data_IF_397511171690
#
_entry.id   IF_397511171690
#
_cell.length_a   1.000
_cell.length_b   1.000
_cell.length_c   1.000
_cell.angle_alpha   90.00
_cell.angle_beta   90.00
_cell.angle_gamma   90.00
#
_symmetry.space_group_name_H-M   'P 1'
#
loop_
_entity.id
_entity.type
_entity.pdbx_description
1 polymer ?
#
# COMPACT_ATOMS: atom_id res chain seq x y z
N UNK A 1 18.17 11.15 14.89
CA UNK A 1 19.05 10.71 13.36
C UNK A 1 17.60 10.53 12.40
N UNK A 2 16.93 11.43 11.96
CA UNK A 2 15.71 11.45 11.12
C UNK A 2 16.14 10.47 9.84
N UNK A 3 15.34 9.61 9.99
CA UNK A 3 15.16 8.52 8.80
C UNK A 3 14.18 8.80 7.82
N UNK A 4 14.94 9.17 6.34
CA UNK A 4 14.11 10.03 5.53
C UNK A 4 13.61 8.98 4.89
N UNK A 5 12.26 8.19 4.93
CA UNK A 5 11.57 7.63 4.37
C UNK A 5 10.93 7.63 3.03
N UNK A 6 11.77 7.46 2.00
CA UNK A 6 11.08 7.70 0.48
C UNK A 6 10.25 6.94 -0.02
N UNK A 7 8.85 8.28 0.02
CA UNK A 7 7.57 7.84 -0.36
C UNK A 7 7.98 7.22 -2.16
N UNK A 8 7.78 6.20 -2.26
CA UNK A 8 7.08 6.00 -3.36
C UNK A 8 6.01 5.92 -4.52
N UNK A 9 5.78 7.04 -4.98
CA UNK A 9 4.36 7.10 -5.57
C UNK A 9 4.35 6.09 -6.87
N UNK A 10 3.15 5.65 -6.87
CA UNK A 10 2.99 4.17 -7.85
C UNK A 10 2.29 5.51 -9.01
N UNK A 11 2.93 6.27 -9.79
CA UNK A 11 2.47 6.80 -10.89
C UNK A 11 1.97 5.58 -11.83
N UNK A 12 0.15 5.96 -12.21
CA UNK A 12 -0.41 5.25 -13.08
C UNK A 12 0.65 5.12 -14.92
N UNK A 13 1.11 4.12 -15.14
CA UNK A 13 1.86 4.75 -16.34
C UNK A 13 0.76 4.93 -17.79
N UNK A 14 0.24 6.05 -18.05
CA UNK A 14 -0.05 6.18 -19.06
C UNK A 14 0.46 5.78 -20.43
N UNK A 15 0.07 5.09 -21.25
CA UNK A 15 0.86 4.76 -22.15
C UNK A 15 0.93 5.57 -23.02
N UNK A 16 2.19 6.24 -23.47
CA UNK A 16 2.47 6.61 -24.38
C UNK A 16 2.96 6.37 -25.69
N UNK A 17 2.18 6.04 -26.69
CA UNK A 17 2.59 5.00 -28.07
C UNK A 17 3.53 6.04 -28.53
N UNK A 18 4.67 5.11 -28.57
CA UNK A 18 6.24 4.99 -29.62
C UNK A 18 5.26 4.49 -31.02
N UNK A 19 4.67 5.75 -32.29
CA UNK A 19 4.55 5.27 -33.25
C UNK A 19 6.51 5.42 -33.89
N UNK A 20 6.71 4.00 -34.44
CA UNK A 20 7.99 3.80 -35.24
C UNK A 20 7.46 3.48 -36.06
N UNK A 21 7.89 3.93 -37.22
CA UNK A 21 7.82 3.52 -38.60
C UNK A 21 8.44 2.90 -39.25
N UNK A 22 9.46 2.04 -39.46
CA UNK A 22 10.03 1.02 -40.00
C UNK A 22 9.08 0.11 -41.00
N UNK A 23 9.20 0.58 -42.82
CA UNK A 23 9.01 -0.21 -43.37
C UNK A 23 9.87 -0.92 -43.74
N UNK A 24 10.27 -2.07 -44.02
CA UNK A 24 10.27 -3.28 -44.73
C UNK A 24 9.47 -4.68 -45.21
N UNK A 25 9.45 -4.38 -46.35
CA UNK A 25 8.71 -5.18 -47.14
C UNK A 25 9.45 -6.95 -47.03
N UNK A 26 8.83 -8.00 -46.77
CA UNK A 26 8.96 -9.46 -47.57
C UNK A 26 8.19 -10.07 -47.54
N UNK A 27 8.10 -10.66 -48.88
CA UNK A 27 6.81 -11.50 -48.75
C UNK A 27 6.97 -12.85 -48.06
N UNK A 28 5.71 -13.53 -47.63
CA UNK A 28 5.38 -14.51 -47.14
C UNK A 28 5.20 -15.03 -45.83
N UNK A 29 4.13 -14.81 -45.40
CA UNK A 29 3.87 -15.89 -44.44
C UNK A 29 2.30 -15.58 -43.23
N UNK A 30 1.77 -16.03 -42.79
CA UNK A 30 0.74 -15.92 -42.29
C UNK A 30 0.45 -14.76 -41.54
N UNK A 31 -0.88 -13.89 -41.92
CA UNK A 31 -1.04 -12.82 -41.24
C UNK A 31 -1.68 -13.32 -40.02
N UNK A 32 -0.93 -13.62 -38.79
CA UNK A 32 -1.62 -13.51 -37.33
C UNK A 32 -2.17 -12.58 -36.84
N UNK A 33 -3.77 -12.38 -36.84
CA UNK A 33 -4.17 -11.13 -36.35
C UNK A 33 -3.96 -10.65 -34.67
N UNK A 34 -2.93 -10.10 -34.51
CA UNK A 34 -3.16 -9.25 -33.59
C UNK A 34 -3.92 -8.59 -32.75
N UNK A 35 -4.81 -9.11 -31.41
CA UNK A 35 -5.47 -8.60 -30.50
C UNK A 35 -5.22 -7.74 -30.24
N UNK A 36 -5.20 -6.62 -30.84
CA UNK A 36 -5.18 -5.15 -29.67
C UNK A 36 -6.42 -5.59 -28.90
N UNK A 37 -5.98 -5.96 -27.40
CA UNK A 37 -6.71 -5.48 -26.26
C UNK A 37 -6.72 -4.35 -25.81
N UNK A 38 -7.80 -3.19 -26.63
CA UNK A 38 -8.01 -2.02 -26.05
C UNK A 38 -8.76 -2.65 -24.44
N UNK A 39 -7.54 -1.91 -23.43
CA UNK A 39 -8.04 -1.59 -22.14
C UNK A 39 -9.51 -0.44 -22.47
N UNK A 40 -10.40 -1.15 -22.52
CA UNK A 40 -11.71 -0.18 -22.44
C UNK A 40 -11.67 0.30 -20.58
N UNK A 41 -11.07 1.92 -21.04
CA UNK A 41 -11.07 2.64 -19.91
C UNK A 41 -12.70 3.01 -19.25
N UNK A 42 -12.85 2.72 -18.21
CA UNK A 42 -13.95 3.05 -17.56
C UNK A 42 -15.02 4.18 -17.51
N UNK A 43 -15.69 4.39 -18.59
CA UNK A 43 -16.95 5.80 -18.46
C UNK A 43 -17.02 6.12 -16.94
N UNK A 44 -16.15 6.22 -15.98
CA UNK A 44 -16.23 7.18 -14.90
C UNK A 44 -14.93 8.04 -15.04
N UNK A 45 -15.40 9.20 -14.59
CA UNK A 45 -14.35 10.24 -14.59
C UNK A 45 -13.49 10.30 -13.40
N UNK A 46 -11.88 10.00 -13.73
CA UNK A 46 -11.00 9.85 -12.56
C UNK A 46 -11.93 10.86 -11.64
N UNK A 47 -11.58 10.21 -9.94
CA UNK A 47 -11.95 11.27 -9.19
C UNK A 47 -10.13 12.19 -8.66
N UNK A 48 -9.11 12.09 -9.77
CA UNK A 48 -7.95 12.56 -10.13
C UNK A 48 -7.92 14.12 -10.27
N UNK A 49 -7.48 14.29 -9.96
CA UNK A 49 -7.33 16.23 -10.76
C UNK A 49 -5.84 15.77 -11.41
N UNK A 50 -5.30 17.18 -12.58
CA UNK A 50 -4.41 16.95 -13.10
C UNK A 50 -3.45 17.31 -12.70
N UNK A 51 -3.21 17.27 -11.38
CA UNK A 51 -1.91 17.67 -10.39
C UNK A 51 -0.65 16.34 -10.69
N UNK A 52 0.21 17.77 -11.04
CA UNK A 52 1.56 16.53 -10.80
C UNK A 52 2.15 16.59 -9.67
N UNK A 53 3.03 15.33 -9.83
CA UNK A 53 3.43 15.11 -8.31
C UNK A 53 4.43 16.23 -7.77
N UNK A 54 4.46 16.73 -8.06
CA UNK A 54 5.33 17.80 -7.49
C UNK A 54 4.50 19.00 -6.96
N UNK A 55 3.26 19.21 -7.58
CA UNK A 55 2.43 19.84 -7.07
C UNK A 55 1.79 19.34 -5.68
N UNK A 56 1.45 18.00 -6.23
CA UNK A 56 0.83 17.58 -4.45
C UNK A 56 2.05 17.47 -3.69
N UNK A 57 2.74 17.13 -3.69
CA UNK A 57 4.17 16.89 -2.92
C UNK A 57 3.99 18.47 -2.30
N UNK A 58 3.80 19.42 -2.29
CA UNK A 58 4.38 21.05 -2.39
C UNK A 58 2.37 21.11 -1.39
N UNK A 59 1.15 20.70 -1.94
CA UNK A 59 0.40 20.60 -1.44
C UNK A 59 0.52 19.74 0.42
N UNK A 60 1.05 18.88 0.42
CA UNK A 60 1.27 17.86 1.18
C UNK A 60 1.97 18.45 2.72
N UNK A 61 2.75 19.49 2.37
CA UNK A 61 3.29 20.16 3.67
C UNK A 61 3.72 19.76 4.64
N UNK A 62 3.78 20.15 5.87
CA UNK A 62 4.22 19.50 6.64
C UNK A 62 3.30 17.87 7.46
N UNK A 63 3.57 16.88 7.62
CA UNK A 63 3.06 15.69 7.71
C UNK A 63 3.17 15.03 9.55
N UNK A 64 2.25 14.21 10.26
CA UNK A 64 2.37 13.48 11.02
C UNK A 64 2.15 12.12 10.88
N UNK A 65 2.92 11.45 11.37
CA UNK A 65 2.57 10.01 11.48
C UNK A 65 1.96 9.46 12.64
N UNK A 66 0.87 8.75 12.34
CA UNK A 66 -0.14 8.10 13.24
C UNK A 66 0.89 6.56 13.46
N UNK A 67 1.44 7.03 14.39
CA UNK A 67 2.27 5.30 14.74
C UNK A 67 1.43 5.18 16.31
N UNK A 68 2.24 4.19 16.60
CA UNK A 68 1.77 2.38 17.21
C UNK A 68 0.18 2.76 17.47
N UNK A 69 -0.62 2.77 16.30
CA UNK A 69 -1.81 2.61 16.04
C UNK A 69 -2.40 1.07 15.28
N UNK A 70 -2.75 1.39 14.21
CA UNK A 70 -3.50 0.29 13.57
C UNK A 70 -2.07 -0.43 12.80
N UNK A 71 -0.97 -0.34 12.99
CA UNK A 71 -0.38 -1.08 12.64
C UNK A 71 0.31 -1.94 14.09
N UNK A 72 0.02 -1.65 15.36
CA UNK A 72 0.56 -2.12 16.55
C UNK A 72 -0.22 -3.83 16.43
N UNK A 73 0.99 -4.37 16.98
CA UNK A 73 0.69 -5.90 16.80
C UNK A 73 1.78 -6.58 18.55
N UNK A 74 1.27 -7.86 18.69
CA UNK A 74 1.94 -8.56 19.43
C UNK A 74 1.27 -9.99 19.84
N UNK A 75 2.38 -10.63 19.31
CA UNK A 75 2.51 -12.47 19.36
C UNK A 75 1.67 -12.54 18.03
N UNK A 76 0.31 -12.45 17.75
CA UNK A 76 -0.38 -13.29 17.06
C UNK A 76 -1.71 -12.12 16.32
N UNK A 77 -1.58 -10.98 17.40
CA UNK A 77 -2.68 -9.97 17.09
C UNK A 77 -2.06 -8.83 16.55
N UNK A 78 -2.70 -8.68 15.72
CA UNK A 78 -2.48 -6.86 14.85
C UNK A 78 -3.83 -6.53 15.77
N UNK A 79 -3.74 -4.67 16.11
CA UNK A 79 -5.01 -4.21 16.59
C UNK A 79 -4.30 -2.70 17.39
N UNK A 80 -5.15 -2.39 16.94
CA UNK A 80 -5.13 -0.27 16.78
C UNK A 80 -5.10 -0.15 18.56
N UNK A 81 -5.13 -0.50 19.26
CA UNK A 81 -4.96 -0.49 20.89
C UNK A 81 -3.66 -1.87 21.35
N UNK A 82 -3.07 -2.20 21.01
CA UNK A 82 -2.37 -3.30 21.16
C UNK A 82 -1.14 -2.59 22.03
N UNK A 83 -0.78 -1.46 21.50
CA UNK A 83 0.65 -0.67 21.85
C UNK A 83 0.12 0.40 22.76
N UNK A 84 -1.12 1.14 22.52
CA UNK A 84 -1.56 2.29 23.10
C UNK A 84 -3.17 1.62 23.73
N UNK A 85 -3.14 2.26 24.34
CA UNK A 85 -4.64 2.51 25.22
C UNK A 85 -6.00 2.88 24.40
N UNK A 86 -5.85 3.76 23.26
CA UNK A 86 -6.96 4.36 23.37
C UNK A 86 -7.07 4.14 21.51
N UNK A 87 -7.81 4.11 20.60
CA UNK A 87 -8.70 4.42 19.66
C UNK A 87 -8.10 5.67 19.16
N UNK A 88 -8.04 5.92 17.50
CA UNK A 88 -7.93 6.86 17.08
C UNK A 88 -9.31 7.76 17.11
N UNK A 89 -9.54 9.15 16.84
CA UNK A 89 -10.49 9.52 16.94
C UNK A 89 -11.19 10.84 15.53
N UNK A 90 -12.15 10.74 15.13
CA UNK A 90 -12.00 11.79 14.21
C UNK A 90 -11.58 13.12 15.02
N UNK A 91 -12.18 13.42 16.19
CA UNK A 91 -11.68 14.67 17.00
C UNK A 91 -10.09 14.66 16.65
N UNK A 92 -9.25 13.66 17.49
CA UNK A 92 -8.05 13.88 16.94
C UNK A 92 -7.31 14.03 15.74
N UNK A 93 -7.62 13.29 14.68
CA UNK A 93 -6.97 13.79 13.73
C UNK A 93 -7.65 15.31 12.98
N UNK A 94 -9.09 16.05 13.54
CA UNK A 94 -8.82 17.08 13.62
C UNK A 94 -8.08 17.98 14.24
N UNK A 95 -7.68 17.38 15.60
CA UNK A 95 -6.68 18.35 16.58
C UNK A 95 -5.13 18.35 15.43
N UNK A 96 -4.86 17.58 14.66
CA UNK A 96 -3.57 17.34 13.90
C UNK A 96 -3.83 18.30 13.31
N UNK A 97 -4.79 18.19 12.01
CA UNK A 97 -4.87 18.87 10.88
C UNK A 97 -4.75 20.75 11.50
N UNK A 98 -5.43 21.05 12.69
CA UNK A 98 -5.78 22.39 13.02
C UNK A 98 -4.50 23.05 13.88
N UNK A 99 -3.21 22.08 14.18
CA UNK A 99 -1.93 22.49 14.40
C UNK A 99 -1.07 22.64 13.57
N UNK A 100 -1.76 22.63 12.19
CA UNK A 100 -0.81 22.85 10.92
C UNK A 100 -0.29 21.51 10.15
N UNK A 101 -1.04 20.32 9.87
CA UNK A 101 -0.12 19.65 9.74
C UNK A 101 -0.73 18.62 8.25
N UNK A 102 -0.85 19.08 6.84
CA UNK A 102 -1.37 19.01 6.13
C UNK A 102 -1.70 17.56 5.36
N UNK A 103 -0.62 16.45 5.66
CA UNK A 103 -0.37 15.07 5.77
C UNK A 103 -0.50 14.24 7.39
N UNK A 104 -1.08 13.23 6.67
CA UNK A 104 -1.03 12.05 8.13
C UNK A 104 -0.44 10.84 6.95
N UNK A 105 0.31 9.98 7.65
CA UNK A 105 0.87 9.13 7.18
C UNK A 105 0.37 7.90 8.35
N UNK A 106 -0.55 6.70 7.80
CA UNK A 106 -1.29 5.91 8.57
C UNK A 106 -0.83 4.73 7.65
N UNK A 107 -0.01 4.30 9.13
CA UNK A 107 1.44 3.01 9.25
C UNK A 107 -0.04 1.89 9.36
N UNK A 108 -0.19 0.92 9.15
CA UNK A 108 -1.27 -0.74 9.18
C UNK A 108 -0.17 -1.96 8.86
N UNK A 109 -0.71 -2.50 9.75
CA UNK A 109 -0.39 -4.46 9.87
C UNK A 109 -1.33 -4.86 9.20
N UNK A 110 -1.52 -5.59 7.69
CA UNK A 110 -2.29 -6.39 8.02
C UNK A 110 -2.43 -8.33 8.53
N UNK A 111 -1.18 -8.42 8.30
CA UNK A 111 -1.04 -9.46 9.08
C UNK A 111 -2.16 -10.76 9.35
N UNK A 112 -2.44 -11.02 10.33
CA UNK A 112 -3.63 -11.92 10.76
C UNK A 112 -4.79 -11.30 10.26
N UNK A 113 -4.94 -10.19 9.67
CA UNK A 113 -6.36 -9.64 9.25
C UNK A 113 -6.82 -10.01 7.62
N UNK A 114 -5.93 -11.27 7.23
CA UNK A 114 -5.98 -11.49 5.83
C UNK A 114 -6.49 -13.02 5.42
N UNK A 115 -7.51 -13.24 5.16
CA UNK A 115 -8.17 -14.49 4.73
C UNK A 115 -7.51 -14.95 3.57
N UNK A 116 -7.63 -16.39 3.75
CA UNK A 116 -7.28 -17.37 2.99
C UNK A 116 -7.19 -16.94 1.51
N UNK A 117 -8.18 -16.66 1.13
CA UNK A 117 -8.13 -15.65 -0.41
C UNK A 117 -7.60 -14.31 -0.59
N UNK A 118 -6.64 -13.88 0.51
CA UNK A 118 -6.23 -12.88 0.16
C UNK A 118 -7.10 -11.51 0.61
N UNK A 119 -8.64 -11.21 0.27
CA UNK A 119 -8.86 -10.45 1.12
C UNK A 119 -8.58 -10.05 2.41
N UNK A 120 -9.63 -8.63 3.17
CA UNK A 120 -8.69 -8.23 4.29
C UNK A 120 -10.44 -8.56 4.88
N UNK A 121 -9.87 -9.30 6.36
CA UNK A 121 -11.04 -9.02 7.23
C UNK A 121 -11.83 -7.51 7.12
N UNK A 122 -13.39 -7.68 6.81
CA UNK A 122 -13.81 -6.57 6.94
C UNK A 122 -14.34 -5.53 8.15
N UNK A 123 -14.02 -5.96 8.91
CA UNK A 123 -13.85 -5.49 10.22
C UNK A 123 -12.77 -4.18 10.17
N UNK A 124 -11.66 -4.61 10.37
CA UNK A 124 -10.28 -4.05 9.90
C UNK A 124 -10.79 -3.44 9.22
N UNK A 125 -10.85 -3.70 7.80
CA UNK A 125 -10.93 -2.97 6.77
C UNK A 125 -11.86 -1.88 6.61
N UNK A 126 -13.11 -1.78 7.17
CA UNK A 126 -13.40 -0.37 7.84
C UNK A 126 -13.20 0.28 8.66
N UNK A 127 -12.63 -0.47 9.65
CA UNK A 127 -11.90 0.70 10.73
C UNK A 127 -10.56 1.17 10.17
N UNK A 128 -9.48 0.95 9.40
CA UNK A 128 -8.61 1.29 8.53
C UNK A 128 -9.44 2.84 7.48
N UNK A 129 -10.89 1.98 7.09
CA UNK A 129 -11.08 3.04 6.19
C UNK A 129 -11.57 4.56 6.77
N UNK A 130 -12.13 4.15 8.73
CA UNK A 130 -13.07 5.32 8.94
C UNK A 130 -11.65 6.21 9.26
N UNK A 131 -10.58 5.72 10.02
CA UNK A 131 -9.59 6.47 9.96
C UNK A 131 -9.02 7.28 9.13
N UNK A 132 -8.74 6.94 7.41
CA UNK A 132 -8.16 7.23 6.48
C UNK A 132 -9.96 8.12 6.15
N UNK A 133 -11.08 8.28 6.44
CA UNK A 133 -12.31 9.40 5.73
C UNK A 133 -11.93 10.17 7.04
N UNK A 134 -11.30 9.96 8.29
CA UNK A 134 -11.30 11.35 9.29
C UNK A 134 -10.53 12.33 8.73
N UNK A 135 -9.46 11.65 8.19
CA UNK A 135 -8.13 12.93 7.73
C UNK A 135 -8.87 13.39 6.41
N UNK A 136 -9.03 12.81 5.37
CA UNK A 136 -9.86 12.85 4.34
C UNK A 136 -11.14 14.46 4.10
N UNK A 137 -11.83 13.98 5.04
CA UNK A 137 -12.67 15.10 5.72
C UNK A 137 -11.89 16.40 6.25
N UNK A 138 -11.19 16.29 6.47
CA UNK A 138 -10.39 17.47 7.11
C UNK A 138 -9.23 18.36 5.40
N UNK A 139 -9.48 17.48 4.60
CA UNK A 139 -8.73 17.87 3.60
C UNK A 139 -6.92 17.14 3.68
N UNK A 140 -6.85 16.51 4.49
CA UNK A 140 -5.31 16.28 4.78
C UNK A 140 -5.34 15.43 3.17
N UNK A 141 -3.87 15.09 3.18
CA UNK A 141 -3.55 13.94 2.48
C UNK A 141 -2.87 12.67 3.42
N UNK A 142 -3.30 11.65 2.93
CA UNK A 142 -2.94 10.33 3.58
C UNK A 142 -2.20 9.69 3.26
N UNK A 143 -1.17 9.03 3.25
CA UNK A 143 -0.11 8.33 3.14
C UNK A 143 -0.61 6.63 3.68
N UNK A 144 -1.25 5.59 2.98
CA UNK A 144 -1.68 3.98 3.66
C UNK A 144 -0.28 3.19 3.25
N UNK A 145 -0.25 2.43 4.33
CA UNK A 145 0.86 1.41 3.80
C UNK A 145 0.75 0.10 4.16
N UNK A 146 1.68 -1.08 4.10
CA UNK A 146 1.81 -2.41 4.68
C UNK A 146 2.78 -2.11 5.47
N UNK A 147 2.77 -2.30 6.96
CA UNK A 147 3.54 -1.71 7.95
C UNK A 147 4.58 -2.48 8.55
N UNK A 148 4.15 -3.32 9.41
CA UNK A 148 5.07 -4.66 10.23
C UNK A 148 4.51 -5.97 9.49
N UNK A 149 4.37 -5.90 8.55
CA UNK A 149 4.09 -7.69 7.84
C UNK A 149 5.50 -7.96 6.98
N UNK A 150 6.34 -7.25 6.96
CA UNK A 150 7.67 -7.92 6.71
C UNK A 150 8.67 -8.52 7.80
N UNK A 151 9.55 -9.64 7.07
CA UNK A 151 9.44 -10.41 7.86
C UNK A 151 10.93 -9.68 8.92
N UNK A 152 10.84 -9.48 10.48
CA UNK A 152 11.87 -9.31 11.52
C UNK A 152 12.68 -10.22 11.67
N UNK A 153 13.95 -9.50 11.88
CA UNK A 153 15.21 -10.23 11.75
C UNK A 153 15.44 -11.02 13.83
N UNK A 154 14.21 -10.47 14.31
CA UNK A 154 14.54 -10.87 15.55
C UNK A 154 13.89 -12.62 15.38
N UNK A 155 15.00 -13.02 16.52
CA UNK A 155 15.33 -14.72 16.40
C UNK A 155 13.95 -15.25 17.15
N UNK A 156 12.88 -14.76 17.92
CA UNK A 156 11.95 -14.91 18.02
C UNK A 156 10.37 -14.94 17.28
N UNK A 157 10.45 -14.16 15.94
CA UNK A 157 9.58 -14.16 15.53
C UNK A 157 10.00 -14.94 13.71
N UNK A 158 10.37 -16.38 13.77
CA UNK A 158 10.51 -16.85 12.61
C UNK A 158 9.46 -17.24 12.16
N UNK A 159 8.42 -17.02 11.65
CA UNK A 159 7.67 -17.13 10.94
C UNK A 159 7.32 -17.96 9.88
N UNK A 160 7.73 -18.74 9.60
CA UNK A 160 7.60 -19.89 8.57
C UNK A 160 6.69 -19.28 7.58
N UNK A 161 7.42 -18.81 6.06
CA UNK A 161 5.82 -18.39 4.96
C UNK A 161 4.76 -19.71 5.37
N UNK A 162 3.53 -18.97 5.26
CA UNK A 162 2.42 -20.21 5.48
C UNK A 162 2.22 -20.90 7.54
N UNK A 163 3.08 -20.29 8.17
CA UNK A 163 3.06 -20.75 9.68
C UNK A 163 1.98 -19.18 9.87
N UNK A 164 0.45 -19.65 10.34
CA UNK A 164 -0.72 -19.14 10.45
C UNK A 164 -0.52 -18.84 12.03
N UNK A 165 0.62 -18.65 12.64
CA UNK A 165 0.55 -18.78 14.06
C UNK A 165 1.06 -17.42 14.25
N UNK A 166 1.51 -16.45 13.36
CA UNK A 166 2.77 -15.33 12.95
C UNK A 166 1.04 -14.48 12.98
N UNK A 167 0.89 -13.06 13.25
CA UNK A 167 -0.16 -12.15 13.04
C UNK A 167 0.53 -11.35 11.51
N UNK A 168 2.16 -11.02 11.60
CA UNK A 168 3.06 -10.45 10.70
C UNK A 168 4.20 -11.38 10.41
N UNK A 169 5.26 -10.93 9.43
CA UNK A 169 6.38 -11.66 8.39
C UNK A 169 6.36 -12.42 7.64
N UNK A 170 4.63 -12.14 7.22
CA UNK A 170 4.15 -12.97 5.88
C UNK A 170 4.61 -12.21 4.57
N UNK A 171 5.62 -11.34 4.55
CA UNK A 171 6.08 -10.09 3.82
C UNK A 171 7.65 -10.46 3.55
N UNK A 172 8.53 -11.80 2.98
CA UNK A 172 9.36 -12.57 3.44
C UNK A 172 9.80 -12.35 1.40
N UNK A 173 10.62 -11.55 1.48
CA UNK A 173 11.70 -10.75 0.25
C UNK A 173 12.96 -11.55 0.27
N UNK A 174 13.15 -12.37 1.33
CA UNK A 174 14.37 -12.76 1.78
C UNK A 174 14.98 -13.77 1.40
N UNK A 175 13.79 -14.74 0.81
CA UNK A 175 13.84 -15.73 0.42
C UNK A 175 14.71 -16.84 -0.96
N UNK A 176 15.12 -17.43 -0.76
CA UNK A 176 15.61 -17.91 -1.84
C UNK A 176 14.58 -18.99 -2.21
N UNK A 177 14.09 -19.58 -2.11
CA UNK A 177 12.83 -20.57 -2.67
C UNK A 177 12.03 -20.00 -3.51
N UNK A 178 12.24 -20.34 -4.30
CA UNK A 178 10.91 -20.14 -5.51
C UNK A 178 9.74 -20.01 -5.27
N UNK A 179 9.33 -20.97 -4.69
CA UNK A 179 7.93 -21.22 -4.14
C UNK A 179 7.40 -20.47 -2.90
N UNK A 180 8.26 -20.14 -2.26
CA UNK A 180 7.99 -18.99 -1.14
C UNK A 180 7.62 -18.01 -1.45
N UNK A 181 8.48 -18.05 -2.41
CA UNK A 181 8.99 -16.21 -3.45
C UNK A 181 7.65 -16.26 -3.94
N UNK A 182 7.49 -17.05 -5.17
CA UNK A 182 5.94 -17.04 -5.51
C UNK A 182 4.66 -16.82 -4.99
N UNK A 183 4.48 -17.34 -3.87
CA UNK A 183 3.84 -17.14 -2.85
C UNK A 183 3.36 -15.86 -2.17
N UNK A 184 4.47 -15.57 -1.69
CA UNK A 184 4.60 -14.52 -1.29
C UNK A 184 4.31 -13.09 -2.42
N UNK A 185 5.11 -12.90 -3.80
CA UNK A 185 3.98 -12.37 -4.43
C UNK A 185 2.51 -12.62 -4.95
N UNK A 186 1.88 -13.35 -5.25
CA UNK A 186 1.09 -13.99 -5.29
C UNK A 186 0.06 -13.58 -4.07
N UNK A 187 0.63 -13.38 -2.87
CA UNK A 187 -0.45 -12.87 -1.26
C UNK A 187 -0.12 -11.45 -1.30
N UNK A 188 0.58 -10.57 -1.65
CA UNK A 188 1.45 -9.49 -1.84
C UNK A 188 0.59 -8.62 -2.61
N UNK A 189 0.05 -9.43 -4.10
CA UNK A 189 -0.66 -9.00 -5.36
C UNK A 189 -2.28 -9.01 -5.01
N UNK A 190 -2.61 -9.89 -4.08
CA UNK A 190 -4.04 -10.09 -3.79
C UNK A 190 -4.24 -9.15 -2.44
N UNK A 191 -3.35 -8.92 -1.41
CA UNK A 191 -3.87 -7.75 -0.55
C UNK A 191 -4.08 -6.54 -1.50
N UNK A 192 -3.05 -5.64 -1.90
CA UNK A 192 -3.16 -5.01 -2.78
C UNK A 192 -3.89 -4.36 -3.59
N UNK A 193 -4.72 -5.47 -4.22
CA UNK A 193 -5.93 -5.78 -5.01
C UNK A 193 -7.27 -5.64 -4.27
N UNK A 194 -7.55 -6.33 -2.78
CA UNK A 194 -8.21 -5.70 -1.93
C UNK A 194 -8.18 -4.15 -1.44
N UNK A 195 -6.99 -3.99 -1.16
CA UNK A 195 -6.72 -2.61 -0.68
C UNK A 195 -7.62 -1.74 -1.73
N UNK A 196 -6.67 -1.76 -2.91
CA UNK A 196 -7.25 -0.42 -4.28
C UNK A 196 -8.58 -1.03 -4.38
N UNK A 197 -8.70 -1.91 -4.41
CA UNK A 197 -10.53 -1.58 -4.65
C UNK A 197 -11.57 -1.11 -3.52
N UNK A 198 -11.01 -1.40 -2.53
CA UNK A 198 -11.65 -0.79 -1.50
C UNK A 198 -11.64 0.96 -1.35
N UNK A 199 -10.47 0.96 -2.00
CA UNK A 199 -10.13 2.84 -1.96
C UNK A 199 -9.81 3.56 -3.04
N UNK A 200 -10.56 2.44 -4.53
CA UNK A 200 -10.27 3.09 -5.72
C UNK A 200 -11.27 4.35 -6.08
N UNK A 201 -12.36 4.75 -5.32
CA UNK A 201 -12.74 6.20 -5.59
C UNK A 201 -12.46 7.25 -4.28
N UNK A 202 -11.68 7.35 -3.85
CA UNK A 202 -11.04 7.97 -3.33
C UNK A 202 -9.95 8.84 -4.23
N UNK A 203 -9.80 10.05 -4.09
CA UNK A 203 -8.63 10.84 -5.25
C UNK A 203 -7.34 10.97 -4.78
N UNK A 204 -6.46 12.12 -5.21
CA UNK A 204 -5.36 12.37 -5.36
C UNK A 204 -4.82 12.52 -3.65
N UNK A 205 -6.24 12.80 -2.55
CA UNK A 205 -5.53 12.70 -1.23
C UNK A 205 -5.18 11.80 -0.48
N UNK A 206 -5.36 10.16 -1.52
CA UNK A 206 -5.03 9.02 -0.47
C UNK A 206 -3.87 8.86 -1.71
N UNK A 207 -2.65 8.26 -1.04
CA UNK A 207 -1.62 7.59 -1.83
C UNK A 207 -1.22 6.64 -0.80
N UNK A 208 -0.90 5.32 -1.32
CA UNK A 208 -0.89 3.87 -1.50
C UNK A 208 1.11 3.58 -1.12
N UNK A 209 1.19 3.74 -0.24
CA UNK A 209 2.85 3.05 0.06
C UNK A 209 2.94 1.82 -0.15
N UNK A 210 3.52 1.02 -0.88
CA UNK A 210 4.04 0.09 -1.37
C UNK A 210 4.29 -1.06 0.17
N UNK A 211 5.16 -0.90 0.88
CA UNK A 211 5.49 -1.35 2.14
C UNK A 211 6.38 -0.53 3.20
N UNK A 212 6.74 -0.61 4.05
CA UNK A 212 7.42 -0.16 5.24
C UNK A 212 8.36 -1.15 5.40
N UNK A 213 10.14 -0.39 5.46
CA UNK A 213 10.91 -0.95 6.37
C UNK A 213 11.29 -2.82 6.26
N UNK A 214 11.24 -3.26 4.78
CA UNK A 214 11.69 -4.65 4.40
C UNK A 214 12.62 -4.71 3.78
N UNK A 215 13.33 -5.65 5.29
CA UNK A 215 14.69 -5.85 4.55
C UNK A 215 15.26 -7.08 4.69
N UNK A 216 17.03 -7.32 4.58
CA UNK A 216 17.10 -8.87 4.11
C UNK A 216 18.13 -8.85 5.12
N UNK A 217 17.67 -10.56 5.79
CA UNK A 217 18.31 -11.14 7.06
C UNK A 217 19.88 -10.92 6.75
N UNK A 218 20.36 -10.37 7.96
CA UNK A 218 21.47 -10.59 8.35
C UNK A 218 22.83 -9.48 7.41
N UNK A 219 21.86 -8.79 6.90
CA UNK A 219 22.23 -7.57 6.33
C UNK A 219 21.71 -6.04 6.99
N UNK A 220 22.16 -4.90 8.29
CA UNK A 220 22.21 -4.13 8.76
C UNK A 220 21.56 -3.15 7.48
N UNK A 221 21.36 -1.69 8.30
CA UNK A 221 21.41 -0.75 6.76
C UNK A 221 21.96 -0.14 6.81
#
# INVERSE_FOLDING_TARGET
TFALSAAMAVTGMSGTSFASAATKTNEGGAVMASSTNEVETPDNPSPYTDLSAGEIISEMGTGWNLGNTLEGHQNYAVGETVWQGAKTTKAFVKYVHDAGFNTIRIPVTWGNMINADYSINEEWMNRVQDVVDYATAENMYVVLNIHHDGTDNNSDYKGTYGDEKYSHGWLDITSDDETVWSGVKTKFAGVWKTIAERFKNYDEHLILESMNEVYIHGQGW
#
